data_IF_953086203070
#
_entry.id   IF_953086203070
#
_cell.length_a   1.000
_cell.length_b   1.000
_cell.length_c   1.000
_cell.angle_alpha   90.00
_cell.angle_beta   90.00
_cell.angle_gamma   90.00
#
_symmetry.space_group_name_H-M   'P 1'
#
loop_
_entity.id
_entity.type
_entity.pdbx_description
1 polymer ?
2 non-polymer ?
3 non-polymer ?
4 non-polymer ?
5 non-polymer ?
6 water ?
#
# COMPACT_ATOMS: atom_id res chain seq x y z
N UNK A 1 -0.24 -26.16 4.22
CA UNK A 1 -1.74 -26.04 4.02
C UNK A 1 -2.25 -24.63 4.37
N UNK A 2 -2.85 -23.95 3.38
CA UNK A 2 -3.43 -22.62 3.57
C UNK A 2 -4.95 -22.65 3.35
N UNK A 3 -5.70 -22.28 4.40
CA UNK A 3 -7.15 -22.26 4.36
C UNK A 3 -7.61 -20.84 4.56
N UNK A 4 -8.41 -20.32 3.63
CA UNK A 4 -8.89 -18.98 3.68
C UNK A 4 -10.41 -18.91 3.82
N UNK A 5 -10.89 -18.19 4.82
CA UNK A 5 -12.29 -17.87 4.96
C UNK A 5 -12.52 -16.51 4.33
N UNK A 6 -13.55 -16.37 3.50
CA UNK A 6 -13.94 -15.13 2.88
C UNK A 6 -15.45 -14.96 3.04
N UNK A 7 -15.93 -13.73 2.89
CA UNK A 7 -17.37 -13.44 2.88
C UNK A 7 -17.70 -12.10 3.50
N UNK A 8 -18.96 -11.68 3.37
CA UNK A 8 -19.41 -10.37 3.88
C UNK A 8 -19.35 -10.30 5.41
N UNK A 9 -19.47 -9.10 5.93
CA UNK A 9 -19.59 -8.88 7.37
C UNK A 9 -20.81 -9.66 7.90
N UNK A 10 -20.65 -10.34 9.04
CA UNK A 10 -21.72 -11.12 9.65
C UNK A 10 -21.92 -12.52 9.09
N UNK A 11 -21.06 -12.97 8.18
CA UNK A 11 -21.19 -14.30 7.59
C UNK A 11 -20.65 -15.42 8.49
N UNK A 12 -19.98 -15.09 9.58
CA UNK A 12 -19.51 -16.08 10.52
C UNK A 12 -18.08 -16.50 10.34
N UNK A 13 -17.28 -15.70 9.64
CA UNK A 13 -15.89 -16.04 9.35
C UNK A 13 -15.06 -16.18 10.61
N UNK A 14 -15.17 -15.19 11.48
CA UNK A 14 -14.35 -15.20 12.67
C UNK A 14 -14.70 -16.40 13.51
N UNK A 15 -15.98 -16.68 13.64
CA UNK A 15 -16.45 -17.76 14.46
C UNK A 15 -16.00 -19.08 13.87
N UNK A 16 -16.27 -19.31 12.59
CA UNK A 16 -15.92 -20.57 11.96
C UNK A 16 -14.41 -20.83 11.85
N UNK A 17 -13.64 -19.79 11.59
CA UNK A 17 -12.18 -19.93 11.53
C UNK A 17 -11.58 -20.35 12.88
N UNK A 18 -12.14 -19.77 13.97
CA UNK A 18 -11.75 -20.11 15.34
C UNK A 18 -12.16 -21.56 15.65
N UNK A 19 -13.36 -21.94 15.20
CA UNK A 19 -13.83 -23.32 15.34
C UNK A 19 -12.91 -24.30 14.60
N UNK A 20 -12.54 -23.95 13.37
CA UNK A 20 -11.66 -24.82 12.60
C UNK A 20 -10.28 -24.91 13.27
N UNK A 21 -9.78 -23.81 13.80
CA UNK A 21 -8.49 -23.76 14.53
C UNK A 21 -8.43 -24.74 15.73
N UNK A 22 -9.42 -24.68 16.61
CA UNK A 22 -9.47 -25.56 17.80
C UNK A 22 -9.59 -27.03 17.40
N UNK A 23 -10.50 -27.30 16.49
CA UNK A 23 -10.72 -28.64 15.94
C UNK A 23 -9.42 -29.28 15.40
N UNK A 24 -8.66 -28.53 14.61
CA UNK A 24 -7.43 -29.05 13.95
C UNK A 24 -6.27 -29.19 14.93
N UNK A 25 -6.22 -28.30 15.93
CA UNK A 25 -5.23 -28.37 17.00
C UNK A 25 -5.45 -29.69 17.74
N UNK A 26 -6.72 -29.98 18.08
CA UNK A 26 -7.07 -31.22 18.80
C UNK A 26 -6.69 -32.46 17.99
N UNK A 27 -6.95 -32.43 16.68
CA UNK A 27 -6.53 -33.50 15.75
C UNK A 27 -5.00 -33.57 15.51
N UNK A 28 -4.21 -32.66 16.07
CA UNK A 28 -2.75 -32.79 16.12
C UNK A 28 -1.97 -32.03 15.06
N UNK A 29 -2.65 -31.20 14.28
CA UNK A 29 -1.98 -30.31 13.36
C UNK A 29 -1.41 -29.16 14.15
N UNK A 30 -0.31 -28.63 13.66
CA UNK A 30 0.24 -27.37 14.14
C UNK A 30 -0.50 -26.32 13.33
N UNK A 31 -1.20 -25.40 14.01
CA UNK A 31 -2.09 -24.46 13.35
C UNK A 31 -1.77 -23.00 13.73
N UNK A 32 -1.93 -22.09 12.76
CA UNK A 32 -1.94 -20.67 13.00
C UNK A 32 -3.26 -20.09 12.47
N UNK A 33 -3.74 -19.07 13.17
CA UNK A 33 -4.93 -18.33 12.82
C UNK A 33 -4.55 -16.86 12.77
N UNK A 34 -4.82 -16.21 11.66
CA UNK A 34 -4.53 -14.80 11.49
C UNK A 34 -5.69 -14.09 10.83
N UNK A 35 -5.87 -12.83 11.17
CA UNK A 35 -6.89 -11.99 10.54
C UNK A 35 -6.26 -10.98 9.62
N UNK A 36 -7.05 -10.56 8.64
CA UNK A 36 -6.68 -9.55 7.70
C UNK A 36 -7.78 -8.46 7.70
N UNK A 37 -7.40 -7.19 7.81
CA UNK A 37 -6.02 -6.75 8.11
C UNK A 37 -5.67 -7.04 9.56
N UNK A 38 -4.39 -7.07 9.85
CA UNK A 38 -3.90 -7.41 11.19
C UNK A 38 -2.93 -8.56 11.10
N UNK A 39 -2.76 -9.26 12.20
CA UNK A 39 -1.94 -10.47 12.25
C UNK A 39 -0.47 -10.29 12.56
N UNK A 40 0.05 -9.06 12.38
CA UNK A 40 1.43 -8.66 12.77
C UNK A 40 1.38 -7.38 13.58
N UNK A 41 2.50 -6.98 14.19
CA UNK A 41 2.60 -5.69 14.88
C UNK A 41 2.21 -4.56 13.91
N UNK A 42 2.85 -4.56 12.76
CA UNK A 42 2.64 -3.53 11.79
C UNK A 42 1.25 -3.60 11.21
N UNK A 43 0.83 -4.80 10.86
CA UNK A 43 -0.51 -5.05 10.37
C UNK A 43 -1.62 -4.54 11.27
N UNK A 44 -1.43 -4.67 12.59
CA UNK A 44 -2.45 -4.21 13.53
C UNK A 44 -2.50 -2.69 13.62
N UNK A 45 -1.36 -2.02 13.44
CA UNK A 45 -1.36 -0.55 13.36
C UNK A 45 -2.19 -0.11 12.16
N UNK A 46 -1.96 -0.75 11.01
CA UNK A 46 -2.71 -0.43 9.81
C UNK A 46 -4.19 -0.77 10.00
N UNK A 47 -4.49 -1.86 10.70
CA UNK A 47 -5.87 -2.21 10.99
C UNK A 47 -6.56 -1.07 11.75
N UNK A 48 -5.91 -0.57 12.81
CA UNK A 48 -6.44 0.55 13.61
C UNK A 48 -6.69 1.78 12.70
N UNK A 49 -5.77 2.07 11.81
CA UNK A 49 -5.94 3.16 10.85
C UNK A 49 -7.14 2.91 9.91
N UNK A 50 -7.21 1.72 9.31
CA UNK A 50 -8.30 1.43 8.38
C UNK A 50 -9.66 1.56 9.03
N UNK A 51 -9.75 1.27 10.33
CA UNK A 51 -11.02 1.34 11.06
C UNK A 51 -11.30 2.73 11.64
N UNK A 52 -10.24 3.43 12.06
CA UNK A 52 -10.33 4.81 12.57
C UNK A 52 -10.67 5.84 11.48
N UNK A 53 -9.82 5.94 10.47
CA UNK A 53 -9.76 7.15 9.61
C UNK A 53 -10.72 7.15 8.43
N UNK A 54 -11.04 8.35 7.96
CA UNK A 54 -11.84 8.50 6.74
C UNK A 54 -10.81 8.38 5.62
N UNK A 55 -10.91 7.33 4.81
CA UNK A 55 -9.96 7.08 3.75
C UNK A 55 -10.66 6.90 2.42
N UNK A 56 -10.13 7.53 1.39
CA UNK A 56 -10.47 7.16 0.04
C UNK A 56 -10.12 5.69 -0.20
N UNK A 57 -10.81 5.12 -1.17
CA UNK A 57 -10.68 3.73 -1.54
C UNK A 57 -9.30 3.30 -2.03
N UNK A 58 -8.54 4.22 -2.61
CA UNK A 58 -7.21 3.87 -3.16
C UNK A 58 -6.22 3.67 -2.04
N UNK A 59 -6.19 4.65 -1.14
CA UNK A 59 -5.41 4.57 0.08
C UNK A 59 -5.78 3.37 0.91
N UNK A 60 -7.07 3.13 1.03
CA UNK A 60 -7.58 1.92 1.65
C UNK A 60 -6.99 0.65 1.05
N UNK A 61 -7.13 0.47 -0.25
CA UNK A 61 -6.59 -0.69 -0.91
C UNK A 61 -5.10 -0.88 -0.62
N UNK A 62 -4.31 0.18 -0.68
CA UNK A 62 -2.85 0.08 -0.51
C UNK A 62 -2.46 -0.32 0.91
N UNK A 63 -3.21 0.16 1.90
CA UNK A 63 -3.03 -0.25 3.27
C UNK A 63 -3.47 -1.72 3.55
N UNK A 64 -4.61 -2.14 2.99
CA UNK A 64 -4.98 -3.57 3.08
C UNK A 64 -3.83 -4.41 2.54
N UNK A 65 -3.27 -4.01 1.39
CA UNK A 65 -2.24 -4.79 0.78
C UNK A 65 -0.95 -4.78 1.59
N UNK A 66 -0.61 -3.63 2.17
CA UNK A 66 0.56 -3.52 3.04
C UNK A 66 0.44 -4.49 4.22
N UNK A 67 -0.69 -4.47 4.91
CA UNK A 67 -0.94 -5.47 5.97
C UNK A 67 -0.75 -6.93 5.48
N UNK A 68 -1.32 -7.25 4.34
CA UNK A 68 -1.13 -8.56 3.77
C UNK A 68 0.33 -8.91 3.47
N UNK A 69 1.07 -7.93 2.95
CA UNK A 69 2.47 -8.14 2.56
C UNK A 69 3.29 -8.48 3.79
N UNK A 70 3.04 -7.73 4.89
CA UNK A 70 3.74 -7.94 6.15
C UNK A 70 3.40 -9.30 6.70
N UNK A 71 2.12 -9.64 6.71
CA UNK A 71 1.68 -10.93 7.17
C UNK A 71 2.28 -12.08 6.37
N UNK A 72 2.28 -11.97 5.04
CA UNK A 72 2.83 -13.02 4.21
C UNK A 72 4.33 -13.26 4.54
N UNK A 73 5.08 -12.17 4.63
CA UNK A 73 6.53 -12.25 4.76
C UNK A 73 6.97 -12.62 6.18
N UNK A 74 6.31 -12.07 7.19
CA UNK A 74 6.68 -12.26 8.59
C UNK A 74 6.17 -13.61 9.14
N UNK A 75 4.97 -14.05 8.71
CA UNK A 75 4.27 -15.18 9.36
C UNK A 75 3.89 -16.32 8.40
N UNK A 76 3.16 -16.04 7.33
CA UNK A 76 2.59 -17.12 6.51
C UNK A 76 3.66 -17.93 5.78
N UNK A 77 4.57 -17.28 5.06
CA UNK A 77 5.58 -18.04 4.32
C UNK A 77 6.40 -18.94 5.28
N UNK A 78 6.94 -18.39 6.39
CA UNK A 78 7.62 -19.29 7.34
C UNK A 78 6.70 -20.38 7.96
N UNK A 79 5.45 -20.02 8.28
CA UNK A 79 4.50 -20.99 8.79
C UNK A 79 4.32 -22.15 7.83
N UNK A 80 4.06 -21.85 6.57
CA UNK A 80 3.95 -22.87 5.55
C UNK A 80 5.22 -23.73 5.42
N UNK A 81 6.39 -23.10 5.54
CA UNK A 81 7.68 -23.81 5.46
C UNK A 81 7.76 -24.92 6.53
N UNK A 82 7.28 -24.60 7.74
CA UNK A 82 7.28 -25.56 8.86
C UNK A 82 6.05 -26.47 8.91
N UNK A 83 5.35 -26.66 7.78
CA UNK A 83 4.13 -27.47 7.68
C UNK A 83 3.02 -27.14 8.71
N UNK A 84 2.91 -25.87 9.10
CA UNK A 84 1.74 -25.44 9.83
C UNK A 84 0.53 -25.37 8.89
N UNK A 85 -0.65 -25.67 9.41
CA UNK A 85 -1.90 -25.32 8.72
C UNK A 85 -2.17 -23.85 9.01
N UNK A 86 -2.32 -23.04 7.96
CA UNK A 86 -2.53 -21.60 8.14
C UNK A 86 -3.98 -21.27 7.77
N UNK A 87 -4.69 -20.66 8.72
CA UNK A 87 -6.10 -20.30 8.54
C UNK A 87 -6.19 -18.79 8.56
N UNK A 88 -6.81 -18.23 7.51
CA UNK A 88 -6.96 -16.79 7.37
C UNK A 88 -8.42 -16.37 7.46
N UNK A 89 -8.64 -15.42 8.37
CA UNK A 89 -9.93 -14.78 8.53
C UNK A 89 -9.92 -13.58 7.57
N UNK A 90 -10.43 -13.81 6.35
CA UNK A 90 -10.34 -12.92 5.18
C UNK A 90 -9.02 -13.08 4.44
N UNK A 91 -9.07 -12.93 3.12
CA UNK A 91 -7.85 -12.95 2.32
C UNK A 91 -8.12 -12.21 1.02
N UNK A 92 -7.57 -12.70 -0.09
CA UNK A 92 -7.48 -11.91 -1.33
C UNK A 92 -8.82 -11.69 -2.02
N UNK A 93 -9.75 -12.64 -1.90
CA UNK A 93 -11.06 -12.45 -2.52
C UNK A 93 -11.82 -11.31 -1.86
N UNK A 94 -11.64 -11.13 -0.56
CA UNK A 94 -12.27 -10.02 0.15
C UNK A 94 -11.87 -8.67 -0.43
N UNK A 95 -10.59 -8.55 -0.77
CA UNK A 95 -10.09 -7.33 -1.35
C UNK A 95 -10.74 -7.03 -2.70
N UNK A 96 -10.90 -8.05 -3.52
CA UNK A 96 -11.48 -7.84 -4.81
C UNK A 96 -12.96 -7.47 -4.62
N UNK A 97 -13.65 -8.24 -3.78
CA UNK A 97 -15.08 -8.04 -3.63
C UNK A 97 -15.38 -6.68 -3.07
N UNK A 98 -14.62 -6.25 -2.06
CA UNK A 98 -14.91 -4.97 -1.43
C UNK A 98 -14.38 -3.80 -2.24
N UNK A 99 -13.11 -3.83 -2.61
CA UNK A 99 -12.51 -2.70 -3.30
C UNK A 99 -12.88 -2.66 -4.76
N UNK A 100 -13.12 -3.82 -5.33
CA UNK A 100 -13.47 -3.92 -6.76
C UNK A 100 -14.96 -3.81 -6.98
N UNK A 101 -15.68 -4.90 -6.71
CA UNK A 101 -17.13 -4.91 -6.90
C UNK A 101 -17.82 -3.93 -6.01
N UNK A 102 -17.33 -3.78 -4.78
CA UNK A 102 -17.92 -2.80 -3.88
C UNK A 102 -17.62 -1.36 -4.27
N UNK A 103 -16.35 -0.94 -4.24
CA UNK A 103 -16.06 0.50 -4.39
C UNK A 103 -15.58 0.93 -5.76
N UNK A 104 -15.57 -0.02 -6.70
CA UNK A 104 -15.46 0.28 -8.11
C UNK A 104 -14.06 0.35 -8.68
N UNK A 105 -13.04 -0.05 -7.91
CA UNK A 105 -11.65 -0.10 -8.43
C UNK A 105 -11.47 -1.28 -9.41
N UNK A 106 -10.41 -1.22 -10.21
CA UNK A 106 -10.24 -2.18 -11.30
C UNK A 106 -9.82 -3.53 -10.73
N UNK A 107 -10.56 -4.56 -11.15
CA UNK A 107 -10.42 -5.90 -10.61
C UNK A 107 -9.10 -6.55 -11.03
N UNK A 108 -8.71 -6.42 -12.30
CA UNK A 108 -7.40 -6.90 -12.72
C UNK A 108 -6.24 -6.23 -11.93
N UNK A 109 -6.43 -4.95 -11.65
CA UNK A 109 -5.45 -4.23 -10.89
C UNK A 109 -5.33 -4.76 -9.48
N UNK A 110 -6.47 -4.93 -8.81
CA UNK A 110 -6.49 -5.56 -7.47
C UNK A 110 -5.81 -6.92 -7.50
N UNK A 111 -6.15 -7.75 -8.48
CA UNK A 111 -5.52 -9.09 -8.64
C UNK A 111 -4.00 -9.03 -8.76
N UNK A 112 -3.50 -8.03 -9.48
CA UNK A 112 -2.06 -7.91 -9.61
C UNK A 112 -1.39 -7.39 -8.32
N UNK A 113 -2.07 -6.50 -7.60
CA UNK A 113 -1.63 -6.14 -6.26
C UNK A 113 -1.67 -7.30 -5.29
N UNK A 114 -2.73 -8.10 -5.36
CA UNK A 114 -2.81 -9.32 -4.58
C UNK A 114 -1.62 -10.25 -4.85
N UNK A 115 -1.32 -10.49 -6.12
CA UNK A 115 -0.16 -11.33 -6.52
C UNK A 115 1.19 -10.83 -5.92
N UNK A 116 1.36 -9.51 -5.98
CA UNK A 116 2.54 -8.84 -5.44
C UNK A 116 2.67 -8.99 -3.94
N UNK A 117 1.58 -8.77 -3.22
CA UNK A 117 1.64 -8.80 -1.74
C UNK A 117 1.86 -10.21 -1.18
N UNK A 118 1.32 -11.20 -1.88
CA UNK A 118 1.38 -12.57 -1.46
C UNK A 118 2.57 -13.31 -2.08
N UNK A 119 3.39 -12.67 -2.93
CA UNK A 119 4.44 -13.40 -3.65
C UNK A 119 3.85 -14.61 -4.38
N UNK A 120 2.61 -14.51 -4.88
CA UNK A 120 1.95 -15.66 -5.49
C UNK A 120 1.52 -16.82 -4.61
N UNK A 121 1.59 -16.69 -3.28
CA UNK A 121 1.01 -17.66 -2.36
C UNK A 121 -0.52 -17.64 -2.47
N UNK A 122 -1.10 -18.80 -2.78
CA UNK A 122 -2.53 -19.02 -3.05
C UNK A 122 -3.02 -20.03 -2.03
N UNK A 123 -4.30 -19.96 -1.63
CA UNK A 123 -4.80 -21.03 -0.75
C UNK A 123 -4.96 -22.39 -1.46
N UNK A 124 -4.83 -23.46 -0.68
CA UNK A 124 -5.25 -24.81 -1.07
C UNK A 124 -6.76 -24.86 -1.19
N UNK A 125 -7.45 -24.15 -0.30
CA UNK A 125 -8.88 -24.03 -0.37
C UNK A 125 -9.33 -22.69 0.22
N UNK A 126 -10.34 -22.09 -0.41
CA UNK A 126 -11.01 -20.92 0.10
C UNK A 126 -12.43 -21.31 0.42
N UNK A 127 -12.87 -21.01 1.66
CA UNK A 127 -14.26 -21.18 2.11
C UNK A 127 -15.01 -19.88 2.07
N UNK A 128 -15.92 -19.79 1.09
CA UNK A 128 -16.79 -18.64 0.94
C UNK A 128 -18.05 -18.84 1.77
N UNK A 129 -18.15 -18.13 2.88
CA UNK A 129 -19.33 -18.13 3.72
C UNK A 129 -20.36 -17.19 3.11
N UNK A 130 -21.25 -17.74 2.29
CA UNK A 130 -22.25 -16.98 1.57
C UNK A 130 -23.50 -16.91 2.40
N UNK A 131 -24.13 -15.74 2.41
CA UNK A 131 -25.29 -15.48 3.27
C UNK A 131 -26.06 -14.30 2.69
N UNK A 132 -27.40 -14.33 2.74
CA UNK A 132 -28.16 -13.13 2.33
C UNK A 132 -27.81 -11.94 3.23
N UNK A 133 -27.78 -10.75 2.65
CA UNK A 133 -27.37 -9.55 3.35
C UNK A 133 -28.35 -9.26 4.47
N UNK A 134 -29.63 -9.53 4.23
CA UNK A 134 -30.67 -9.34 5.24
C UNK A 134 -30.36 -10.15 6.51
N UNK A 135 -29.92 -11.39 6.30
CA UNK A 135 -29.60 -12.26 7.41
C UNK A 135 -28.31 -11.83 8.10
N UNK A 136 -27.29 -11.49 7.33
CA UNK A 136 -26.05 -10.98 7.93
C UNK A 136 -26.29 -9.70 8.71
N UNK A 137 -27.17 -8.82 8.20
CA UNK A 137 -27.48 -7.56 8.93
C UNK A 137 -28.23 -7.75 10.27
N UNK A 138 -29.19 -8.70 10.31
CA UNK A 138 -29.88 -9.06 11.55
C UNK A 138 -28.88 -9.56 12.57
N UNK A 139 -27.89 -10.35 12.14
CA UNK A 139 -26.89 -10.86 13.10
C UNK A 139 -26.01 -9.79 13.62
N UNK A 140 -25.60 -8.88 12.77
CA UNK A 140 -24.81 -7.74 13.24
C UNK A 140 -25.60 -6.86 14.19
N UNK A 141 -26.89 -6.67 13.89
CA UNK A 141 -27.82 -5.84 14.72
C UNK A 141 -27.78 -6.32 16.17
N UNK A 142 -27.85 -7.63 16.37
CA UNK A 142 -27.75 -8.24 17.70
C UNK A 142 -26.46 -7.84 18.44
N UNK A 143 -25.39 -7.52 17.72
CA UNK A 143 -24.16 -7.00 18.30
C UNK A 143 -24.02 -5.44 18.24
N UNK A 144 -25.12 -4.74 17.96
CA UNK A 144 -25.14 -3.27 17.79
C UNK A 144 -24.18 -2.75 16.71
N UNK A 145 -24.09 -3.47 15.60
CA UNK A 145 -23.29 -3.06 14.45
C UNK A 145 -24.17 -2.97 13.20
N UNK A 146 -24.03 -1.89 12.44
CA UNK A 146 -24.96 -1.57 11.36
C UNK A 146 -24.15 -1.29 10.11
N UNK A 147 -24.33 -2.13 9.08
CA UNK A 147 -23.60 -1.98 7.83
C UNK A 147 -24.55 -1.66 6.67
N UNK A 148 -23.94 -1.27 5.55
CA UNK A 148 -24.62 -0.67 4.44
C UNK A 148 -25.16 -1.76 3.51
N UNK A 149 -26.50 -1.92 3.51
CA UNK A 149 -27.14 -2.94 2.73
C UNK A 149 -26.82 -2.82 1.24
N UNK A 150 -26.86 -1.59 0.70
CA UNK A 150 -26.62 -1.42 -0.73
C UNK A 150 -25.21 -1.92 -1.11
N UNK A 151 -24.22 -1.50 -0.31
CA UNK A 151 -22.84 -1.83 -0.52
C UNK A 151 -22.62 -3.36 -0.38
N UNK A 152 -23.16 -3.97 0.67
CA UNK A 152 -22.97 -5.41 0.88
C UNK A 152 -23.63 -6.29 -0.19
N UNK A 153 -24.74 -5.84 -0.80
CA UNK A 153 -25.36 -6.59 -1.91
C UNK A 153 -24.43 -6.75 -3.12
N UNK A 154 -23.83 -5.64 -3.54
CA UNK A 154 -22.82 -5.67 -4.59
C UNK A 154 -21.67 -6.57 -4.18
N UNK A 155 -21.18 -6.42 -2.93
CA UNK A 155 -20.01 -7.18 -2.46
C UNK A 155 -20.35 -8.65 -2.50
N UNK A 156 -21.53 -9.00 -1.99
CA UNK A 156 -21.94 -10.39 -1.98
C UNK A 156 -21.95 -10.98 -3.41
N UNK A 157 -22.55 -10.25 -4.33
CA UNK A 157 -22.55 -10.65 -5.77
C UNK A 157 -21.12 -10.86 -6.25
N UNK A 158 -20.27 -9.87 -6.01
CA UNK A 158 -18.84 -9.98 -6.30
C UNK A 158 -18.22 -11.28 -5.83
N UNK A 159 -18.41 -11.59 -4.55
CA UNK A 159 -17.92 -12.83 -3.95
C UNK A 159 -18.39 -14.06 -4.70
N UNK A 160 -19.67 -14.09 -5.03
CA UNK A 160 -20.26 -15.20 -5.78
C UNK A 160 -19.74 -15.32 -7.22
N UNK A 161 -19.53 -14.19 -7.89
CA UNK A 161 -18.89 -14.18 -9.24
C UNK A 161 -17.46 -14.74 -9.12
N UNK A 162 -16.73 -14.33 -8.09
CA UNK A 162 -15.38 -14.83 -7.91
C UNK A 162 -15.28 -16.34 -7.65
N UNK A 163 -16.30 -16.92 -7.02
CA UNK A 163 -16.29 -18.38 -6.71
C UNK A 163 -16.47 -19.22 -7.97
N UNK A 164 -17.23 -18.69 -8.95
CA UNK A 164 -17.43 -19.34 -10.28
C UNK A 164 -16.14 -19.39 -11.11
N UNK A 165 -15.32 -18.34 -11.00
CA UNK A 165 -14.16 -18.15 -11.87
C UNK A 165 -12.82 -18.48 -11.19
N UNK A 166 -12.62 -18.07 -9.94
CA UNK A 166 -11.33 -18.34 -9.24
C UNK A 166 -11.24 -19.79 -8.82
N UNK A 167 -10.02 -20.24 -8.52
CA UNK A 167 -9.74 -21.67 -8.33
C UNK A 167 -9.93 -22.08 -6.87
N UNK A 168 -10.41 -23.31 -6.63
CA UNK A 168 -10.48 -23.89 -5.27
C UNK A 168 -11.38 -23.14 -4.28
N UNK A 169 -12.45 -22.55 -4.76
CA UNK A 169 -13.36 -21.81 -3.90
C UNK A 169 -14.59 -22.68 -3.74
N UNK A 170 -14.93 -23.02 -2.50
CA UNK A 170 -16.19 -23.68 -2.18
C UNK A 170 -17.19 -22.71 -1.50
N UNK A 171 -18.39 -22.64 -2.04
CA UNK A 171 -19.47 -21.85 -1.46
C UNK A 171 -20.13 -22.68 -0.35
N UNK A 172 -20.07 -22.15 0.86
CA UNK A 172 -20.71 -22.75 2.03
C UNK A 172 -21.96 -21.93 2.30
N UNK A 173 -23.07 -22.61 2.58
CA UNK A 173 -24.29 -21.92 3.03
C UNK A 173 -24.10 -21.50 4.49
N UNK A 174 -23.73 -20.25 4.69
CA UNK A 174 -23.43 -19.78 6.04
C UNK A 174 -24.68 -19.40 6.82
N UNK A 175 -25.84 -19.46 6.18
CA UNK A 175 -27.11 -19.07 6.81
C UNK A 175 -27.57 -20.08 7.86
N UNK A 176 -27.05 -21.29 7.86
CA UNK A 176 -27.46 -22.31 8.85
C UNK A 176 -27.02 -21.98 10.25
N UNK A 177 -27.28 -22.89 11.18
CA UNK A 177 -26.76 -22.78 12.56
C UNK A 177 -25.28 -23.14 12.61
N UNK A 178 -24.63 -22.65 13.66
CA UNK A 178 -23.19 -22.70 13.83
C UNK A 178 -22.58 -24.07 13.55
N UNK A 179 -23.22 -25.10 14.11
CA UNK A 179 -22.75 -26.47 13.98
C UNK A 179 -22.99 -27.06 12.60
N UNK A 180 -24.16 -26.76 12.01
CA UNK A 180 -24.44 -27.14 10.62
C UNK A 180 -23.36 -26.56 9.68
N UNK A 181 -23.04 -25.29 9.85
CA UNK A 181 -22.15 -24.61 8.95
C UNK A 181 -20.80 -25.24 9.13
N UNK A 182 -20.38 -25.46 10.36
CA UNK A 182 -19.06 -26.08 10.61
C UNK A 182 -18.92 -27.48 9.93
N UNK A 183 -19.98 -28.29 9.94
CA UNK A 183 -19.88 -29.61 9.34
C UNK A 183 -19.92 -29.56 7.80
N UNK A 184 -20.57 -28.53 7.20
CA UNK A 184 -20.41 -28.23 5.75
C UNK A 184 -18.95 -27.84 5.46
N UNK A 185 -18.36 -27.01 6.31
CA UNK A 185 -16.96 -26.67 6.12
C UNK A 185 -16.09 -27.96 6.15
N UNK A 186 -16.29 -28.83 7.14
CA UNK A 186 -15.49 -30.05 7.25
C UNK A 186 -15.60 -30.96 6.01
N UNK A 187 -16.79 -31.04 5.43
CA UNK A 187 -16.95 -31.78 4.19
C UNK A 187 -16.16 -31.18 3.04
N UNK A 188 -16.23 -29.86 2.88
CA UNK A 188 -15.43 -29.14 1.87
C UNK A 188 -13.93 -29.32 2.08
N UNK A 189 -13.50 -29.23 3.33
CA UNK A 189 -12.13 -29.52 3.78
C UNK A 189 -11.62 -30.94 3.50
N UNK A 190 -12.52 -31.92 3.54
CA UNK A 190 -12.11 -33.32 3.32
C UNK A 190 -11.53 -33.53 1.90
N UNK A 191 -11.99 -32.69 0.96
CA UNK A 191 -11.35 -32.51 -0.34
C UNK A 191 -9.82 -32.42 -0.37
N UNK A 192 -9.21 -31.76 0.63
CA UNK A 192 -7.78 -31.39 0.57
C UNK A 192 -6.89 -31.86 1.71
N UNK A 193 -7.47 -32.27 2.83
CA UNK A 193 -6.70 -32.48 4.06
C UNK A 193 -6.93 -33.88 4.65
N UNK B 1 0.19 24.23 -11.07
CA UNK B 1 1.67 23.99 -11.23
C UNK B 1 2.17 23.02 -10.14
N UNK B 2 2.73 21.90 -10.60
CA UNK B 2 3.32 20.88 -9.73
C UNK B 2 4.82 20.78 -9.99
N UNK B 3 5.60 21.03 -8.94
CA UNK B 3 7.07 20.98 -9.00
C UNK B 3 7.57 19.92 -8.02
N UNK B 4 8.34 18.98 -8.53
CA UNK B 4 8.84 17.87 -7.74
C UNK B 4 10.34 17.89 -7.65
N UNK B 5 10.85 17.84 -6.44
CA UNK B 5 12.28 17.62 -6.20
C UNK B 5 12.53 16.14 -5.92
N UNK B 6 13.49 15.55 -6.62
CA UNK B 6 13.89 14.15 -6.48
C UNK B 6 15.39 14.10 -6.31
N UNK B 7 15.90 12.99 -5.81
CA UNK B 7 17.35 12.75 -5.66
C UNK B 7 17.73 12.02 -4.38
N UNK B 8 18.98 11.59 -4.30
CA UNK B 8 19.46 10.80 -3.14
C UNK B 8 19.49 11.61 -1.84
N UNK B 9 19.61 10.90 -0.73
CA UNK B 9 19.73 11.52 0.57
C UNK B 9 20.94 12.46 0.53
N UNK B 10 20.82 13.64 1.15
CA UNK B 10 21.90 14.63 1.20
C UNK B 10 22.11 15.45 -0.06
N UNK B 11 21.23 15.33 -1.04
CA UNK B 11 21.33 16.10 -2.28
C UNK B 11 20.80 17.55 -2.14
N UNK B 12 20.19 17.88 -0.99
CA UNK B 12 19.70 19.23 -0.76
C UNK B 12 18.25 19.49 -1.16
N UNK B 13 17.43 18.44 -1.25
CA UNK B 13 16.03 18.56 -1.66
C UNK B 13 15.28 19.38 -0.66
N UNK B 14 15.39 19.00 0.61
CA UNK B 14 14.62 19.71 1.60
C UNK B 14 15.00 21.18 1.59
N UNK B 15 16.30 21.46 1.52
CA UNK B 15 16.78 22.82 1.60
C UNK B 15 16.32 23.64 0.39
N UNK B 16 16.47 23.10 -0.81
CA UNK B 16 16.11 23.81 -2.03
C UNK B 16 14.60 23.98 -2.23
N UNK B 17 13.81 22.98 -1.87
CA UNK B 17 12.35 23.04 -1.93
C UNK B 17 11.81 24.16 -1.04
N UNK B 18 12.42 24.31 0.15
CA UNK B 18 12.03 25.33 1.14
C UNK B 18 12.42 26.71 0.64
N UNK B 19 13.58 26.78 -0.01
CA UNK B 19 14.07 27.97 -0.69
C UNK B 19 13.15 28.36 -1.85
N UNK B 20 12.72 27.37 -2.63
CA UNK B 20 11.82 27.66 -3.74
C UNK B 20 10.44 28.12 -3.25
N UNK B 21 9.99 27.57 -2.12
CA UNK B 21 8.74 27.95 -1.46
C UNK B 21 8.70 29.40 -1.02
N UNK B 22 9.73 29.84 -0.30
CA UNK B 22 9.79 31.23 0.21
C UNK B 22 9.87 32.19 -0.96
N UNK B 23 10.76 31.90 -1.89
CA UNK B 23 10.93 32.71 -3.10
C UNK B 23 9.61 32.97 -3.85
N UNK B 24 8.86 31.90 -4.13
CA UNK B 24 7.59 31.99 -4.89
C UNK B 24 6.47 32.67 -4.10
N UNK B 25 6.45 32.46 -2.78
CA UNK B 25 5.48 33.12 -1.91
C UNK B 25 5.71 34.65 -2.02
N UNK B 26 6.97 35.08 -1.89
CA UNK B 26 7.35 36.49 -2.01
C UNK B 26 6.95 37.06 -3.38
N UNK B 27 7.16 36.30 -4.46
CA UNK B 27 6.74 36.69 -5.81
C UNK B 27 5.18 36.67 -6.03
N UNK B 28 4.41 36.26 -5.01
CA UNK B 28 2.94 36.39 -5.01
C UNK B 28 2.15 35.18 -5.47
N UNK B 29 2.82 34.03 -5.64
CA UNK B 29 2.11 32.77 -5.89
C UNK B 29 1.60 32.27 -4.58
N UNK B 30 0.50 31.54 -4.66
CA UNK B 30 -0.02 30.79 -3.51
C UNK B 30 0.68 29.44 -3.61
N UNK B 31 1.40 29.06 -2.55
CA UNK B 31 2.29 27.91 -2.62
C UNK B 31 2.02 26.92 -1.50
N UNK B 32 2.12 25.64 -1.81
CA UNK B 32 2.16 24.58 -0.81
C UNK B 32 3.49 23.85 -0.89
N UNK B 33 3.97 23.38 0.24
CA UNK B 33 5.15 22.54 0.30
C UNK B 33 4.81 21.27 1.10
N UNK B 34 4.99 20.10 0.49
CA UNK B 34 4.72 18.84 1.18
C UNK B 34 5.87 17.89 1.01
N UNK B 35 6.10 17.05 2.02
CA UNK B 35 7.10 15.99 1.93
C UNK B 35 6.44 14.61 1.73
N UNK B 36 7.21 13.71 1.09
CA UNK B 36 6.84 12.32 0.89
C UNK B 36 7.94 11.41 1.48
N UNK B 37 7.56 10.44 2.32
CA UNK B 37 6.20 10.24 2.83
C UNK B 37 5.90 11.29 3.88
N UNK B 38 4.63 11.54 4.13
CA UNK B 38 4.18 12.55 5.10
C UNK B 38 3.17 13.46 4.45
N UNK B 39 3.02 14.66 5.00
CA UNK B 39 2.19 15.71 4.40
C UNK B 39 0.73 15.72 4.78
N UNK B 40 0.22 14.60 5.31
CA UNK B 40 -1.14 14.51 5.86
C UNK B 40 -1.04 13.90 7.25
N UNK B 41 -2.15 13.92 7.98
CA UNK B 41 -2.19 13.26 9.30
C UNK B 41 -1.86 11.77 9.14
N UNK B 42 -2.52 11.13 8.18
CA UNK B 42 -2.33 9.70 7.95
C UNK B 42 -0.96 9.42 7.35
N UNK B 43 -0.56 10.22 6.37
CA UNK B 43 0.77 10.15 5.78
C UNK B 43 1.90 10.22 6.76
N UNK B 44 1.76 11.06 7.81
CA UNK B 44 2.81 11.20 8.82
C UNK B 44 2.87 9.99 9.77
N UNK B 45 1.73 9.35 10.02
CA UNK B 45 1.75 8.10 10.78
C UNK B 45 2.51 7.05 10.03
N UNK B 46 2.24 6.93 8.74
CA UNK B 46 2.95 5.98 7.88
C UNK B 46 4.42 6.34 7.82
N UNK B 47 4.74 7.63 7.74
CA UNK B 47 6.14 8.07 7.77
C UNK B 47 6.84 7.52 9.01
N UNK B 48 6.26 7.77 10.19
CA UNK B 48 6.82 7.27 11.45
C UNK B 48 7.03 5.75 11.44
N UNK B 49 6.10 5.00 10.84
CA UNK B 49 6.25 3.56 10.64
C UNK B 49 7.44 3.23 9.74
N UNK B 50 7.47 3.85 8.55
CA UNK B 50 8.55 3.60 7.58
C UNK B 50 9.95 3.89 8.12
N UNK B 51 10.07 4.85 9.05
CA UNK B 51 11.38 5.17 9.66
C UNK B 51 11.69 4.36 10.92
N UNK B 52 10.65 3.99 11.67
CA UNK B 52 10.75 3.13 12.85
C UNK B 52 11.06 1.66 12.55
N UNK B 53 10.19 1.02 11.77
CA UNK B 53 10.12 -0.45 11.74
C UNK B 53 11.06 -1.12 10.74
N UNK B 54 11.37 -2.39 11.03
CA UNK B 54 12.11 -3.22 10.08
C UNK B 54 11.04 -3.69 9.09
N UNK B 55 11.14 -3.25 7.84
CA UNK B 55 10.16 -3.63 6.83
C UNK B 55 10.82 -4.26 5.61
N UNK B 56 10.23 -5.33 5.13
CA UNK B 56 10.51 -5.82 3.80
C UNK B 56 10.14 -4.74 2.77
N UNK B 57 10.78 -4.85 1.61
CA UNK B 57 10.66 -3.88 0.54
C UNK B 57 9.26 -3.78 -0.10
N UNK B 58 8.48 -4.86 -0.02
CA UNK B 58 7.16 -4.85 -0.62
C UNK B 58 6.21 -4.04 0.23
N UNK B 59 6.20 -4.36 1.52
CA UNK B 59 5.44 -3.62 2.50
C UNK B 59 5.81 -2.16 2.47
N UNK B 60 7.11 -1.91 2.46
CA UNK B 60 7.64 -0.54 2.31
C UNK B 60 7.02 0.18 1.12
N UNK B 61 7.08 -0.42 -0.05
CA UNK B 61 6.55 0.19 -1.27
C UNK B 61 5.08 0.54 -1.14
N UNK B 62 4.31 -0.39 -0.57
CA UNK B 62 2.86 -0.20 -0.42
C UNK B 62 2.53 0.90 0.57
N UNK B 63 3.33 1.05 1.62
CA UNK B 63 3.13 2.17 2.55
C UNK B 63 3.57 3.52 1.98
N UNK B 64 4.65 3.54 1.18
CA UNK B 64 5.03 4.79 0.47
C UNK B 64 3.90 5.21 -0.45
N UNK B 65 3.31 4.26 -1.15
CA UNK B 65 2.23 4.59 -2.05
C UNK B 65 0.95 4.99 -1.31
N UNK B 66 0.68 4.39 -0.16
CA UNK B 66 -0.48 4.80 0.66
C UNK B 66 -0.39 6.25 1.08
N UNK B 67 0.75 6.61 1.67
CA UNK B 67 1.04 8.02 1.95
C UNK B 67 0.79 8.94 0.71
N UNK B 68 1.35 8.57 -0.43
CA UNK B 68 1.18 9.35 -1.63
C UNK B 68 -0.29 9.48 -2.02
N UNK B 69 -1.05 8.39 -1.87
CA UNK B 69 -2.46 8.35 -2.27
C UNK B 69 -3.24 9.31 -1.41
N UNK B 70 -2.93 9.30 -0.11
CA UNK B 70 -3.58 10.20 0.82
C UNK B 70 -3.23 11.64 0.48
N UNK B 71 -1.96 11.92 0.25
CA UNK B 71 -1.52 13.25 -0.06
C UNK B 71 -2.15 13.75 -1.36
N UNK B 72 -2.22 12.89 -2.37
CA UNK B 72 -2.80 13.29 -3.63
C UNK B 72 -4.28 13.71 -3.46
N UNK B 73 -5.03 12.87 -2.76
CA UNK B 73 -6.48 13.03 -2.69
C UNK B 73 -6.88 14.12 -1.70
N UNK B 74 -6.17 14.21 -0.56
CA UNK B 74 -6.49 15.16 0.49
C UNK B 74 -6.00 16.57 0.16
N UNK B 75 -4.82 16.71 -0.46
CA UNK B 75 -4.12 18.03 -0.56
C UNK B 75 -3.79 18.45 -1.99
N UNK B 76 -3.11 17.61 -2.76
CA UNK B 76 -2.57 18.04 -4.04
C UNK B 76 -3.66 18.31 -5.06
N UNK B 77 -4.57 17.36 -5.26
CA UNK B 77 -5.60 17.58 -6.28
C UNK B 77 -6.37 18.89 -6.01
N UNK B 78 -6.90 19.09 -4.78
CA UNK B 78 -7.56 20.35 -4.46
C UNK B 78 -6.66 21.59 -4.51
N UNK B 79 -5.39 21.47 -4.09
CA UNK B 79 -4.42 22.56 -4.25
C UNK B 79 -4.28 22.96 -5.73
N UNK B 80 -4.07 22.00 -6.60
CA UNK B 80 -4.00 22.29 -8.03
C UNK B 80 -5.29 22.94 -8.58
N UNK B 81 -6.43 22.53 -8.05
CA UNK B 81 -7.72 23.03 -8.51
C UNK B 81 -7.81 24.54 -8.26
N UNK B 82 -7.29 24.97 -7.10
CA UNK B 82 -7.24 26.38 -6.71
C UNK B 82 -5.98 27.15 -7.21
N UNK B 83 -5.33 26.66 -8.26
CA UNK B 83 -4.12 27.26 -8.85
C UNK B 83 -2.98 27.54 -7.88
N UNK B 84 -2.82 26.72 -6.85
CA UNK B 84 -1.65 26.80 -5.99
C UNK B 84 -0.47 26.17 -6.72
N UNK B 85 0.72 26.72 -6.53
CA UNK B 85 1.95 26.04 -6.93
C UNK B 85 2.23 24.98 -5.88
N UNK B 86 2.34 23.72 -6.29
CA UNK B 86 2.57 22.63 -5.33
C UNK B 86 3.98 22.13 -5.52
N UNK B 87 4.77 22.19 -4.43
CA UNK B 87 6.17 21.78 -4.43
C UNK B 87 6.29 20.52 -3.60
N UNK B 88 6.85 19.47 -4.18
CA UNK B 88 7.05 18.17 -3.49
C UNK B 88 8.49 17.83 -3.17
N UNK B 89 8.76 17.57 -1.90
CA UNK B 89 10.06 17.11 -1.44
C UNK B 89 10.02 15.56 -1.57
N UNK B 90 10.49 15.07 -2.73
CA UNK B 90 10.39 13.65 -3.21
C UNK B 90 9.04 13.37 -3.82
N UNK B 91 9.05 12.54 -4.85
CA UNK B 91 7.81 12.11 -5.47
C UNK B 91 8.04 10.76 -6.16
N UNK B 92 7.49 10.54 -7.33
CA UNK B 92 7.38 9.22 -7.92
C UNK B 92 8.67 8.62 -8.48
N UNK B 93 9.60 9.47 -8.90
CA UNK B 93 10.91 8.96 -9.34
C UNK B 93 11.70 8.35 -8.19
N UNK B 94 11.55 8.92 -7.00
CA UNK B 94 12.21 8.42 -5.80
C UNK B 94 11.76 7.04 -5.52
N UNK B 95 10.48 6.79 -5.69
CA UNK B 95 9.98 5.45 -5.45
C UNK B 95 10.63 4.47 -6.36
N UNK B 96 10.70 4.81 -7.64
CA UNK B 96 11.25 3.90 -8.63
C UNK B 96 12.73 3.71 -8.33
N UNK B 97 13.44 4.80 -8.08
CA UNK B 97 14.89 4.70 -7.87
C UNK B 97 15.25 3.87 -6.64
N UNK B 98 14.53 4.07 -5.54
CA UNK B 98 14.84 3.40 -4.31
C UNK B 98 14.31 1.98 -4.27
N UNK B 99 13.04 1.79 -4.59
CA UNK B 99 12.41 0.46 -4.50
C UNK B 99 12.69 -0.41 -5.71
N UNK B 100 12.84 0.22 -6.88
CA UNK B 100 13.17 -0.48 -8.14
C UNK B 100 14.68 -0.71 -8.30
N UNK B 101 15.41 0.34 -8.66
CA UNK B 101 16.85 0.20 -8.89
C UNK B 101 17.59 -0.13 -7.62
N UNK B 102 17.16 0.47 -6.51
CA UNK B 102 17.78 0.20 -5.22
C UNK B 102 17.53 -1.21 -4.72
N UNK B 103 16.26 -1.57 -4.47
CA UNK B 103 15.95 -2.84 -3.78
C UNK B 103 15.47 -3.94 -4.70
N UNK B 104 15.44 -3.68 -5.99
CA UNK B 104 15.24 -4.72 -6.97
C UNK B 104 13.79 -5.09 -7.30
N UNK B 105 12.80 -4.29 -6.89
CA UNK B 105 11.41 -4.57 -7.31
C UNK B 105 11.20 -4.19 -8.75
N UNK B 106 10.13 -4.69 -9.35
CA UNK B 106 9.89 -4.46 -10.77
C UNK B 106 9.51 -2.99 -11.02
N UNK B 107 10.19 -2.38 -11.99
CA UNK B 107 10.07 -0.96 -12.30
C UNK B 107 8.75 -0.64 -13.01
N UNK B 108 8.31 -1.47 -13.93
CA UNK B 108 6.99 -1.29 -14.54
C UNK B 108 5.90 -1.35 -13.49
N UNK B 109 6.09 -2.23 -12.51
CA UNK B 109 5.13 -2.41 -11.45
C UNK B 109 5.06 -1.16 -10.59
N UNK B 110 6.22 -0.65 -10.16
CA UNK B 110 6.25 0.58 -9.39
C UNK B 110 5.59 1.71 -10.15
N UNK B 111 5.89 1.86 -11.44
CA UNK B 111 5.27 2.87 -12.29
C UNK B 111 3.73 2.76 -12.34
N UNK B 112 3.20 1.54 -12.37
CA UNK B 112 1.75 1.37 -12.38
C UNK B 112 1.14 1.68 -11.01
N UNK B 113 1.80 1.29 -9.93
CA UNK B 113 1.38 1.74 -8.64
C UNK B 113 1.41 3.26 -8.54
N UNK B 114 2.48 3.87 -9.05
CA UNK B 114 2.57 5.33 -9.04
C UNK B 114 1.37 5.93 -9.74
N UNK B 115 1.04 5.41 -10.91
CA UNK B 115 -0.08 5.91 -11.70
C UNK B 115 -1.39 5.86 -10.89
N UNK B 116 -1.61 4.75 -10.19
CA UNK B 116 -2.77 4.53 -9.33
C UNK B 116 -2.86 5.50 -8.13
N UNK B 117 -1.75 5.71 -7.45
CA UNK B 117 -1.76 6.54 -6.24
C UNK B 117 -1.97 8.00 -6.57
N UNK B 118 -1.46 8.41 -7.72
CA UNK B 118 -1.53 9.81 -8.13
C UNK B 118 -2.74 10.08 -9.02
N UNK B 119 -3.59 9.11 -9.33
CA UNK B 119 -4.65 9.32 -10.34
C UNK B 119 -4.07 9.90 -11.66
N UNK B 120 -2.87 9.48 -12.06
CA UNK B 120 -2.21 10.07 -13.21
C UNK B 120 -1.76 11.54 -13.13
N UNK B 121 -1.82 12.17 -11.96
CA UNK B 121 -1.23 13.53 -11.76
C UNK B 121 0.30 13.48 -11.83
N UNK B 122 0.86 14.20 -12.80
CA UNK B 122 2.27 14.22 -13.19
C UNK B 122 2.80 15.63 -12.91
N UNK B 123 4.09 15.78 -12.56
CA UNK B 123 4.62 17.15 -12.42
C UNK B 123 4.78 17.89 -13.76
N UNK B 124 4.63 19.21 -13.70
CA UNK B 124 5.01 20.10 -14.80
C UNK B 124 6.49 20.05 -15.00
N UNK B 125 7.22 19.99 -13.90
CA UNK B 125 8.66 19.82 -13.96
C UNK B 125 9.17 19.04 -12.75
N UNK B 126 10.15 18.19 -12.97
CA UNK B 126 10.84 17.50 -11.90
C UNK B 126 12.31 17.99 -11.88
N UNK B 127 12.74 18.44 -10.71
CA UNK B 127 14.15 18.81 -10.47
C UNK B 127 14.91 17.66 -9.81
N UNK B 128 15.75 16.99 -10.58
CA UNK B 128 16.64 15.94 -10.05
C UNK B 128 17.94 16.57 -9.56
N UNK B 129 18.07 16.68 -8.24
CA UNK B 129 19.29 17.11 -7.60
C UNK B 129 20.34 15.97 -7.58
N UNK B 130 21.12 15.91 -8.65
CA UNK B 130 22.15 14.88 -8.82
C UNK B 130 23.41 15.32 -8.13
N UNK B 131 24.04 14.37 -7.45
CA UNK B 131 25.24 14.61 -6.66
C UNK B 131 25.99 13.28 -6.52
N UNK B 132 27.33 13.32 -6.45
CA UNK B 132 28.07 12.06 -6.15
C UNK B 132 27.76 11.59 -4.75
N UNK B 133 27.72 10.27 -4.58
CA UNK B 133 27.38 9.68 -3.30
C UNK B 133 28.41 10.05 -2.22
N UNK B 134 29.69 10.08 -2.62
CA UNK B 134 30.79 10.49 -1.72
C UNK B 134 30.51 11.87 -1.13
N UNK B 135 30.06 12.80 -1.98
CA UNK B 135 29.75 14.17 -1.54
C UNK B 135 28.50 14.21 -0.65
N UNK B 136 27.43 13.54 -1.09
CA UNK B 136 26.24 13.46 -0.26
C UNK B 136 26.55 12.84 1.13
N UNK B 137 27.36 11.77 1.14
CA UNK B 137 27.70 11.14 2.43
C UNK B 137 28.51 12.06 3.37
N UNK B 138 29.47 12.82 2.81
CA UNK B 138 30.20 13.84 3.61
C UNK B 138 29.28 14.87 4.24
N UNK B 139 28.24 15.29 3.51
CA UNK B 139 27.25 16.24 4.05
C UNK B 139 26.42 15.64 5.14
N UNK B 140 25.93 14.43 4.91
CA UNK B 140 25.15 13.74 5.92
C UNK B 140 25.99 13.49 7.17
N UNK B 141 27.27 13.14 7.00
CA UNK B 141 28.21 12.97 8.14
C UNK B 141 28.24 14.19 9.06
N UNK B 142 28.31 15.40 8.48
CA UNK B 142 28.23 16.67 9.27
C UNK B 142 26.94 16.79 10.12
N UNK B 143 25.86 16.10 9.75
CA UNK B 143 24.63 16.02 10.57
C UNK B 143 24.52 14.71 11.41
N UNK B 144 25.61 13.96 11.55
CA UNK B 144 25.64 12.64 12.22
C UNK B 144 24.58 11.64 11.68
N UNK B 145 24.46 11.57 10.35
CA UNK B 145 23.62 10.57 9.65
C UNK B 145 24.49 9.80 8.64
N UNK B 146 24.36 8.49 8.64
CA UNK B 146 25.27 7.61 7.86
C UNK B 146 24.42 6.69 7.02
N UNK B 147 24.58 6.76 5.71
CA UNK B 147 23.79 5.96 4.76
C UNK B 147 24.69 5.06 3.94
N UNK B 148 24.06 4.08 3.30
CA UNK B 148 24.77 2.97 2.69
C UNK B 148 25.26 3.34 1.30
N UNK B 149 26.58 3.48 1.16
CA UNK B 149 27.17 3.88 -0.10
C UNK B 149 26.78 2.96 -1.26
N UNK B 150 26.86 1.64 -1.04
CA UNK B 150 26.60 0.69 -2.12
C UNK B 150 25.17 0.86 -2.65
N UNK B 151 24.25 1.05 -1.71
CA UNK B 151 22.83 1.20 -2.01
C UNK B 151 22.56 2.52 -2.75
N UNK B 152 23.16 3.61 -2.28
CA UNK B 152 22.98 4.91 -2.92
C UNK B 152 23.60 5.05 -4.30
N UNK B 153 24.70 4.35 -4.59
CA UNK B 153 25.27 4.33 -5.93
C UNK B 153 24.29 3.79 -6.95
N UNK B 154 23.67 2.66 -6.64
CA UNK B 154 22.61 2.10 -7.51
C UNK B 154 21.46 3.09 -7.66
N UNK B 155 21.02 3.66 -6.53
CA UNK B 155 19.88 4.58 -6.53
C UNK B 155 20.18 5.78 -7.40
N UNK B 156 21.36 6.35 -7.25
CA UNK B 156 21.78 7.49 -8.08
C UNK B 156 21.74 7.15 -9.57
N UNK B 157 22.30 6.01 -9.94
CA UNK B 157 22.28 5.54 -11.34
C UNK B 157 20.84 5.42 -11.83
N UNK B 158 20.01 4.80 -11.00
CA UNK B 158 18.57 4.73 -11.26
C UNK B 158 17.93 6.08 -11.55
N UNK B 159 18.18 7.07 -10.70
CA UNK B 159 17.68 8.43 -10.91
C UNK B 159 18.12 9.02 -12.25
N UNK B 160 19.40 8.87 -12.55
CA UNK B 160 19.94 9.33 -13.83
C UNK B 160 19.34 8.58 -15.06
N UNK B 161 19.16 7.26 -14.96
CA UNK B 161 18.50 6.51 -16.05
C UNK B 161 17.04 7.00 -16.27
N UNK B 162 16.35 7.35 -15.20
CA UNK B 162 15.00 7.87 -15.27
C UNK B 162 14.89 9.28 -15.87
N UNK B 163 15.92 10.10 -15.70
CA UNK B 163 15.93 11.48 -16.26
C UNK B 163 16.08 11.49 -17.77
N UNK B 164 16.81 10.49 -18.31
CA UNK B 164 16.94 10.25 -19.76
C UNK B 164 15.62 9.83 -20.44
N UNK B 165 14.82 9.01 -19.76
CA UNK B 165 13.63 8.38 -20.34
C UNK B 165 12.32 9.09 -19.96
N UNK B 166 12.14 9.42 -18.66
CA UNK B 166 10.89 10.07 -18.17
C UNK B 166 10.81 11.53 -18.61
N UNK B 167 9.60 12.07 -18.64
CA UNK B 167 9.31 13.37 -19.27
C UNK B 167 9.53 14.54 -18.29
N UNK B 168 10.00 15.70 -18.78
CA UNK B 168 10.12 16.95 -17.98
C UNK B 168 11.05 16.88 -16.76
N UNK B 169 12.12 16.10 -16.86
CA UNK B 169 13.06 15.94 -15.75
C UNK B 169 14.32 16.72 -16.10
N UNK B 170 14.67 17.70 -15.26
CA UNK B 170 15.93 18.43 -15.42
C UNK B 170 16.97 18.04 -14.37
N UNK B 171 18.14 17.65 -14.83
CA UNK B 171 19.22 17.25 -13.95
C UNK B 171 19.94 18.51 -13.51
N UNK B 172 19.90 18.80 -12.21
CA UNK B 172 20.58 19.94 -11.61
C UNK B 172 21.82 19.41 -10.95
N UNK B 173 22.94 20.11 -11.14
CA UNK B 173 24.19 19.78 -10.44
C UNK B 173 24.02 20.24 -9.01
N UNK B 174 23.66 19.32 -8.12
CA UNK B 174 23.43 19.68 -6.72
C UNK B 174 24.71 19.74 -5.92
N UNK B 175 25.87 19.47 -6.55
CA UNK B 175 27.17 19.51 -5.84
C UNK B 175 27.66 20.90 -5.52
N UNK B 176 27.14 21.92 -6.21
CA UNK B 176 27.57 23.31 -5.97
C UNK B 176 27.12 23.82 -4.60
N UNK B 177 27.44 25.10 -4.31
CA UNK B 177 26.98 25.76 -3.07
C UNK B 177 25.49 26.16 -3.20
N UNK B 178 24.86 26.40 -2.06
CA UNK B 178 23.42 26.54 -1.92
C UNK B 178 22.83 27.52 -2.94
N UNK B 179 23.49 28.67 -3.07
CA UNK B 179 23.00 29.74 -3.94
C UNK B 179 23.20 29.46 -5.41
N UNK B 180 24.31 28.79 -5.74
CA UNK B 180 24.53 28.33 -7.12
C UNK B 180 23.47 27.33 -7.58
N UNK B 181 23.11 26.42 -6.67
CA UNK B 181 22.18 25.37 -7.02
C UNK B 181 20.82 26.01 -7.23
N UNK B 182 20.43 26.89 -6.31
CA UNK B 182 19.16 27.60 -6.42
C UNK B 182 19.01 28.38 -7.73
N UNK B 183 20.12 28.98 -8.21
CA UNK B 183 20.15 29.72 -9.48
C UNK B 183 19.91 28.76 -10.63
N UNK B 184 20.53 27.59 -10.59
CA UNK B 184 20.31 26.55 -11.63
C UNK B 184 18.84 26.10 -11.64
N UNK B 185 18.27 25.95 -10.46
CA UNK B 185 16.87 25.55 -10.37
C UNK B 185 15.96 26.65 -10.97
N UNK B 186 16.27 27.91 -10.67
CA UNK B 186 15.47 28.99 -11.22
C UNK B 186 15.52 29.02 -12.73
N UNK B 187 16.70 28.79 -13.31
CA UNK B 187 16.82 28.70 -14.76
C UNK B 187 15.92 27.61 -15.30
N UNK B 188 16.02 26.40 -14.72
CA UNK B 188 15.20 25.25 -15.15
C UNK B 188 13.71 25.53 -15.07
N UNK B 189 13.31 26.16 -13.96
CA UNK B 189 11.96 26.67 -13.68
C UNK B 189 11.42 27.70 -14.67
N UNK B 190 12.30 28.53 -15.24
CA UNK B 190 11.87 29.53 -16.23
C UNK B 190 11.26 28.87 -17.47
N UNK B 191 11.71 27.66 -17.79
CA UNK B 191 11.05 26.78 -18.78
C UNK B 191 9.53 26.65 -18.70
N UNK B 192 8.95 26.71 -17.49
CA UNK B 192 7.51 26.42 -17.30
C UNK B 192 6.64 27.47 -16.59
N UNK B 193 7.25 28.45 -15.93
CA UNK B 193 6.52 29.32 -15.00
C UNK B 193 6.74 30.81 -15.29
X LIG C 1 -14.82 -10.85 12.47
X LIG D 1 -17.01 -9.36 10.39
X LIG D 1 -15.97 -9.44 11.50
X LIG D 1 -16.49 -9.41 8.95
X LIG D 1 -17.92 -8.18 10.53
X LIG D 1 -17.67 -12.16 10.53
X LIG D 1 -16.34 -12.46 11.21
X LIG D 1 -17.93 -12.68 9.15
X LIG D 1 -18.06 -10.61 10.60
X LIG D 1 -18.58 -13.19 12.92
X LIG D 1 -17.64 -12.19 13.56
X LIG D 1 -18.34 -14.66 13.14
X LIG D 1 -18.77 -12.90 11.36
X LIG D 1 -20.05 -12.64 13.34
X LIG D 1 -21.33 -13.26 13.17
X LIG D 1 -22.23 -12.92 14.37
X LIG D 1 -23.29 -13.87 14.46
X LIG D 1 -21.54 -13.05 15.72
X LIG D 1 -22.21 -12.28 16.73
X LIG D 1 -21.62 -14.54 15.96
X LIG D 1 -21.52 -14.90 17.33
X LIG D 1 -22.94 -14.94 15.34
X LIG D 1 -22.91 -16.18 14.52
X LIG D 1 -21.86 -16.85 14.00
X LIG D 1 -22.27 -17.93 13.30
X LIG D 1 -23.63 -17.94 13.36
X LIG D 1 -24.71 -18.80 12.85
X LIG D 1 -24.42 -19.89 12.11
X LIG D 1 -26.01 -18.46 13.15
X LIG D 1 -26.33 -17.38 13.89
X LIG D 1 -25.37 -16.55 14.39
X LIG D 1 -24.04 -16.78 14.17
X LIG E 1 2.81 -24.24 16.89
X LIG E 1 3.45 -25.11 17.84
X LIG E 1 1.40 -23.78 17.34
X LIG E 1 0.35 -24.55 16.72
X LIG F 1 -5.34 6.85 -13.24
X LIG F 1 -5.30 5.75 -12.31
X LIG F 1 -6.65 7.64 -13.12
X LIG F 1 -7.64 6.81 -12.49
X LIG G 1 6.41 -13.89 -7.38
X LIG G 1 7.17 -13.87 -6.16
X LIG G 1 6.37 -12.48 -7.96
X LIG G 1 5.17 -11.81 -7.54
X LIG H 1 -12.12 -8.71 9.78
X LIG H 1 -13.33 -7.86 10.08
X LIG H 1 -13.62 -7.65 11.56
X LIG H 1 -14.51 -8.25 9.25
X LIG H 1 -12.92 -6.42 9.48
X LIG H 1 -13.49 -5.15 9.85
X LIG H 1 -13.92 -4.36 8.61
X LIG H 1 -13.02 -4.44 7.48
X LIG H 1 -15.26 -4.89 8.08
X LIG H 1 -16.35 -4.06 8.55
X LIG H 1 -15.13 -4.94 6.56
X LIG H 1 -16.26 -4.28 5.95
X LIG H 1 -13.78 -4.27 6.24
X LIG H 1 -13.06 -4.76 5.00
X LIG H 1 -13.00 -3.99 3.77
X LIG H 1 -12.32 -4.48 2.70
X LIG H 1 -11.70 -5.68 2.74
X LIG H 1 -11.72 -6.45 3.91
X LIG H 1 -12.41 -5.95 5.04
X LIG H 1 -13.51 -2.86 3.58
X LIG H 1 -11.06 -6.09 1.63
X LIG I 1 14.95 15.80 3.58
X LIG J 1 17.40 13.68 3.17
X LIG J 1 16.47 14.49 4.07
X LIG J 1 16.68 12.96 2.03
X LIG J 1 18.32 12.74 3.95
X LIG J 1 18.01 16.05 1.53
X LIG J 1 16.66 16.53 2.03
X LIG J 1 18.20 15.77 0.04
X LIG J 1 18.43 14.82 2.52
X LIG J 1 18.96 18.41 2.80
X LIG J 1 18.50 17.97 4.17
X LIG J 1 18.17 19.49 2.09
X LIG J 1 19.13 17.16 1.81
X LIG J 1 20.53 18.84 2.81
X LIG J 1 21.59 17.93 3.15
X LIG J 1 22.47 18.48 4.29
X LIG J 1 23.55 19.26 3.75
X LIG J 1 21.73 19.39 5.28
X LIG J 1 22.14 19.11 6.62
X LIG J 1 22.07 20.81 4.84
X LIG J 1 22.29 21.70 5.93
X LIG J 1 23.34 20.66 4.01
X LIG J 1 23.34 21.32 2.68
X LIG J 1 22.28 21.68 1.89
X LIG J 1 22.72 22.22 0.73
X LIG J 1 24.07 22.20 0.75
X LIG J 1 25.16 22.62 -0.15
X LIG J 1 24.84 23.19 -1.34
X LIG J 1 26.46 22.44 0.25
X LIG J 1 26.77 21.87 1.44
X LIG J 1 25.82 21.47 2.32
X LIG J 1 24.48 21.60 2.04
X LIG K 1 12.13 11.84 3.38
X LIG K 1 13.60 12.24 3.48
X LIG K 1 13.94 13.32 4.50
X LIG K 1 14.11 12.48 2.08
X LIG K 1 14.40 10.94 4.06
X LIG K 1 13.80 9.85 4.80
X LIG K 1 14.16 8.45 4.31
X LIG K 1 13.26 7.86 3.34
X LIG K 1 15.53 8.39 3.64
X LIG K 1 16.44 7.65 4.49
X LIG K 1 15.31 7.73 2.29
X LIG K 1 16.44 6.90 2.01
X LIG K 1 13.97 6.97 2.43
X LIG K 1 13.18 6.63 1.20
X LIG K 1 13.09 5.27 0.60
X LIG K 1 12.32 5.07 -0.50
X LIG K 1 11.61 6.08 -1.05
X LIG K 1 11.65 7.38 -0.50
X LIG K 1 12.44 7.62 0.62
X LIG K 1 13.68 4.21 1.02
X LIG K 1 10.87 5.79 -2.13
#
# INVERSE_FOLDING_TARGET
>A
MLIAFEGIDGSGKTTQAKKLYEYLKQKGYFVSLYREPGGTKVGEVLREILLTEELDERTELLLFEASRSKLIEEKIIPDLKRDKVVILDRFVLSTIAYQGYGKGLDVEFIKNLNEFATRGVKPDITLLLDIPVDIALRRLKEKNRFENKEFLEKVRKGFLELAKEEENVVVIDASGEEEEVFKEILRALSGVLRV
>B
MLIAFEGIDGSGKTTQAKKLYEYLKQKGYFVSLYREPGGTKVGEVLREILLTEELDERTELLLFEASRSKLIEEKIIPDLKRDKVVILDRFVLSTIAYQGYGKGLDVEFIKNLNEFATRGVKPDITLLLDIPVDIALRRLKEKNRFENKEFLEKVRKGFLELAKEEENVVVIDASGEEEEVFKEILRALSGVLRV
>C hetero
1 MG MG
>D hetero
1 ATP PG O1G O2G O3G PB O1B O2B O3B PA O1A O2A O3A O5' C5' C4' O4' C3' O3' C2' O2' C1' N9 C8 N7 C5 C6 N6 N1 C2 N3 C4
>E hetero
1 EDO C1 O1 C2 O2
>F hetero
1 EDO C1 O1 C2 O2
>G hetero
1 EDO C1 O1 C2 O2
>H hetero
1 C5P O3P P O1P O2P O5' C5' C4' O4' C3' O3' C2' O2' C1' N1 C2 N3 C4 C5 C6 O2 N4
>I hetero
1 MG MG
>J hetero
1 ATP PG O1G O2G O3G PB O1B O2B O3B PA O1A O2A O3A O5' C5' C4' O4' C3' O3' C2' O2' C1' N9 C8 N7 C5 C6 N6 N1 C2 N3 C4
>K hetero
1 C5P O3P P O1P O2P O5' C5' C4' O4' C3' O3' C2' O2' C1' N1 C2 N3 C4 C5 C6 O2 N4
#
